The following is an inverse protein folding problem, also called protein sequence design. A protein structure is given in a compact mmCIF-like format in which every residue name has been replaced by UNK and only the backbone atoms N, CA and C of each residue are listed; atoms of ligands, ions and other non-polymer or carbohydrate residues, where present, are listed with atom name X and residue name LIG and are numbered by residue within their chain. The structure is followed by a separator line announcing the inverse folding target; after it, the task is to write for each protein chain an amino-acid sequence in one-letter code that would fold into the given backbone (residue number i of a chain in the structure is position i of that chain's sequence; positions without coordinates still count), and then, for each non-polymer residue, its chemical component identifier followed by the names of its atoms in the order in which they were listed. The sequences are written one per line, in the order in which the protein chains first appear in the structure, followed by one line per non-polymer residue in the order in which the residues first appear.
data_IF_659530029303
#
_entry.id   IF_659530029303
#
_cell.length_a   1.000
_cell.length_b   1.000
_cell.length_c   1.000
_cell.angle_alpha   90.00
_cell.angle_beta   90.00
_cell.angle_gamma   90.00
#
_symmetry.space_group_name_H-M   'P 1'
#
loop_
_entity.id
_entity.type
_entity.pdbx_description
1 polymer ?
#
# COMPACT_ATOMS: atom_id res chain seq x y z
N UNK A 1 12.60 -21.29 -10.78
CA UNK A 1 10.78 -20.94 -10.47
C UNK A 1 10.42 -20.11 -9.54
N UNK A 2 9.19 -19.80 -9.63
CA UNK A 2 8.51 -18.72 -9.04
C UNK A 2 8.33 -18.85 -7.86
N UNK A 3 8.76 -17.88 -6.70
CA UNK A 3 8.32 -18.49 -5.53
C UNK A 3 6.90 -18.66 -4.92
N UNK A 4 6.09 -19.19 -3.97
CA UNK A 4 5.01 -19.51 -4.08
C UNK A 4 4.54 -18.18 -3.32
N UNK A 5 3.20 -17.65 -3.74
CA UNK A 5 2.80 -16.35 -3.13
C UNK A 5 3.84 -15.15 -2.77
N UNK A 6 4.70 -15.26 -4.12
CA UNK A 6 5.59 -14.27 -4.33
C UNK A 6 4.54 -13.40 -5.55
N UNK A 7 4.51 -11.99 -5.19
CA UNK A 7 3.66 -11.48 -6.44
C UNK A 7 4.86 -10.72 -7.49
N UNK A 8 4.25 -10.34 -8.43
CA UNK A 8 5.14 -9.57 -9.14
C UNK A 8 4.73 -8.08 -9.44
N UNK A 9 3.70 -7.88 -9.29
CA UNK A 9 2.97 -6.19 -8.38
C UNK A 9 1.71 -6.26 -7.70
N UNK A 10 2.44 -4.96 -7.06
CA UNK A 10 1.48 -5.16 -5.91
C UNK A 10 0.86 -3.57 -5.32
N UNK A 11 -0.53 -3.56 -5.61
CA UNK A 11 -0.98 -1.49 -5.55
C UNK A 11 -1.44 -2.15 -4.12
N UNK A 12 -1.09 -0.88 -3.28
CA UNK A 12 -1.69 -0.26 -1.99
C UNK A 12 -2.99 0.58 -2.19
N UNK A 13 -3.80 0.50 -1.41
CA UNK A 13 -4.99 1.34 -1.35
C UNK A 13 -5.42 2.13 -0.49
N UNK A 14 -5.96 3.26 -0.28
CA UNK A 14 -6.16 3.89 0.69
C UNK A 14 -7.87 4.49 0.09
N UNK A 15 -8.29 5.61 0.65
CA UNK A 15 -9.37 6.39 0.52
C UNK A 15 -8.65 7.62 -0.84
N UNK A 16 -7.71 8.62 -0.32
CA UNK A 16 -7.07 9.62 -0.26
C UNK A 16 -6.16 9.54 -1.16
N UNK A 17 -5.31 8.03 -1.28
CA UNK A 17 -3.57 7.90 -1.85
C UNK A 17 -3.02 9.46 -1.58
N UNK A 18 -3.44 9.85 -0.29
CA UNK A 18 -2.05 11.07 0.18
C UNK A 18 -1.10 10.46 1.59
N UNK A 19 -1.64 9.65 2.37
CA UNK A 19 -1.01 8.91 3.56
C UNK A 19 -0.74 7.90 3.49
N UNK A 20 -1.90 6.93 3.77
CA UNK A 20 -1.55 5.31 4.28
C UNK A 20 -1.32 4.57 2.87
N UNK A 21 -1.09 4.89 1.77
CA UNK A 21 -1.07 3.88 0.49
C UNK A 21 0.40 4.28 0.30
N UNK A 22 0.53 5.76 -0.19
CA UNK A 22 1.68 6.27 -0.91
C UNK A 22 3.16 6.11 0.13
N UNK A 23 2.36 5.96 1.95
CA UNK A 23 3.54 5.70 3.04
C UNK A 23 4.03 4.21 3.18
N UNK A 24 2.94 3.08 2.56
CA UNK A 24 3.40 1.58 2.55
C UNK A 24 3.84 1.34 1.17
N UNK A 25 3.88 2.03 0.21
CA UNK A 25 4.25 1.94 -1.15
C UNK A 25 5.81 2.33 -0.85
N UNK A 26 6.00 3.23 -0.35
CA UNK A 26 7.45 3.50 -0.50
C UNK A 26 7.99 2.75 0.40
N UNK A 27 7.63 2.34 1.82
CA UNK A 27 8.59 1.51 2.57
C UNK A 27 8.49 -0.20 2.22
N UNK A 28 7.53 -0.53 1.54
CA UNK A 28 7.68 -1.90 0.94
C UNK A 28 8.58 -1.83 -0.21
N UNK A 29 8.69 -1.11 -1.04
CA UNK A 29 9.53 -0.35 -2.02
C UNK A 29 11.13 -0.82 -1.74
N UNK A 30 11.38 -0.26 -0.35
CA UNK A 30 12.72 -0.09 0.10
C UNK A 30 12.90 -1.48 0.77
N UNK A 31 12.39 -2.42 1.41
CA UNK A 31 12.27 -3.75 2.25
C UNK A 31 12.30 -4.70 0.75
N UNK A 32 11.83 -4.49 -0.51
CA UNK A 32 11.69 -5.57 -1.06
C UNK A 32 13.08 -5.25 -1.79
N UNK A 33 13.71 -3.99 -1.92
CA UNK A 33 14.77 -3.86 -2.25
C UNK A 33 16.30 -4.60 -1.71
N UNK A 34 16.01 -4.01 -0.22
CA UNK A 34 16.99 -4.52 0.52
C UNK A 34 16.99 -6.58 1.09
N UNK A 35 15.65 -6.83 0.77
CA UNK A 35 15.48 -8.44 0.43
C UNK A 35 15.90 -8.78 -0.84
N UNK A 36 15.98 -8.28 -1.60
CA UNK A 36 16.32 -8.71 -2.66
C UNK A 36 15.48 -9.42 -4.16
N UNK A 37 14.36 -8.62 -3.89
CA UNK A 37 12.93 -9.23 -4.15
C UNK A 37 12.79 -7.78 -5.62
N UNK A 38 11.93 -8.80 -7.00
CA UNK A 38 12.10 -7.87 -7.99
C UNK A 38 10.64 -7.78 -7.88
N UNK A 39 10.10 -6.65 -6.97
CA UNK A 39 8.80 -6.56 -6.87
C UNK A 39 7.65 -5.02 -7.37
N UNK A 40 7.08 -4.61 -8.20
CA UNK A 40 6.96 -3.35 -8.93
C UNK A 40 5.42 -3.20 -7.24
N UNK A 41 5.53 -2.26 -6.84
CA UNK A 41 4.47 -1.30 -6.31
C UNK A 41 4.22 0.08 -6.99
N UNK A 42 3.01 0.26 -6.53
CA UNK A 42 2.02 1.06 -7.19
C UNK A 42 0.96 1.17 -5.87
N UNK A 43 0.70 2.83 -5.96
CA UNK A 43 -0.75 3.25 -4.65
C UNK A 43 -1.80 3.66 -5.64
N UNK A 44 -2.95 4.06 -4.99
CA UNK A 44 -4.23 4.28 -5.60
C UNK A 44 -4.98 4.76 -4.20
N UNK A 45 -6.31 5.64 -4.97
CA UNK A 45 -7.06 5.92 -3.43
C UNK A 45 -8.61 5.72 -4.35
N UNK A 46 -9.44 5.11 -3.36
CA UNK A 46 -10.67 4.54 -3.77
C UNK A 46 -11.31 5.88 -4.34
N UNK A 47 -11.24 6.99 -3.57
CA UNK A 47 -11.57 8.44 -4.05
C UNK A 47 -10.80 8.99 -5.01
N UNK A 48 -11.64 10.60 -5.48
CA UNK A 48 -10.98 10.77 -6.79
C UNK A 48 -10.40 12.34 -6.05
N UNK A 49 -10.48 12.44 -4.78
CA UNK A 49 -10.49 14.26 -3.94
C UNK A 49 -8.88 14.72 -4.65
N UNK A 50 -8.35 13.78 -4.38
CA UNK A 50 -6.83 14.22 -4.68
C UNK A 50 -5.98 14.09 -5.43
N UNK A 51 -6.48 13.38 -6.80
CA UNK A 51 -5.83 13.31 -8.12
C UNK A 51 -5.01 14.04 -8.23
N UNK A 52 -3.89 13.75 -8.37
CA UNK A 52 -2.31 14.71 -8.88
C UNK A 52 -1.76 15.49 -7.62
N UNK A 53 -2.46 15.51 -6.72
CA UNK A 53 -1.62 15.51 -5.58
C UNK A 53 -0.75 15.25 -5.36
N UNK A 54 0.48 15.92 -4.46
CA UNK A 54 1.74 15.35 -3.41
C UNK A 54 1.27 14.26 -2.40
N UNK A 55 1.69 13.66 -1.82
CA UNK A 55 1.65 12.64 -0.58
C UNK A 55 1.39 13.65 0.56
N UNK A 56 0.54 13.76 1.99
CA UNK A 56 0.35 15.16 2.65
C UNK A 56 1.73 15.42 2.96
N UNK A 57 1.98 16.68 3.69
CA UNK A 57 3.29 17.08 3.83
C UNK A 57 3.72 16.28 5.21
N UNK A 58 2.97 15.91 6.15
CA UNK A 58 3.06 15.17 7.26
C UNK A 58 3.73 13.73 7.27
N UNK A 59 3.11 12.88 6.29
CA UNK A 59 3.39 12.18 5.71
C UNK A 59 4.60 11.82 4.80
N UNK A 60 5.29 13.15 4.48
CA UNK A 60 6.65 12.78 3.93
C UNK A 60 7.74 13.27 4.53
N UNK A 61 7.38 14.34 5.32
CA UNK A 61 8.43 14.74 6.70
C UNK A 61 8.52 13.37 7.79
N UNK A 62 7.07 12.52 8.23
CA UNK A 62 7.81 11.62 9.00
C UNK A 62 8.42 10.64 8.54
N UNK A 63 8.03 10.14 6.88
CA UNK A 63 8.64 9.11 6.06
C UNK A 63 10.05 9.35 6.09
N UNK A 64 10.73 10.60 5.71
CA UNK A 64 11.84 11.01 5.18
C UNK A 64 12.79 10.99 6.34
N UNK A 65 12.03 10.92 7.66
CA UNK A 65 12.65 10.81 8.77
C UNK A 65 13.75 9.53 9.29
N UNK A 66 12.95 8.29 8.40
CA UNK A 66 12.96 7.09 8.29
C UNK A 66 14.11 6.88 7.49
N UNK A 67 13.71 7.74 6.11
CA UNK A 67 15.08 7.30 5.26
C UNK A 67 14.07 6.85 4.19
N UNK A 68 12.64 7.27 3.84
CA UNK A 68 11.64 6.85 3.00
C UNK A 68 11.41 8.23 2.20
N UNK A 69 11.14 8.06 0.64
CA UNK A 69 11.01 9.79 0.04
C UNK A 69 9.97 9.40 -0.38
N UNK A 70 8.97 9.68 -0.44
CA UNK A 70 7.41 9.77 -0.83
C UNK A 70 7.16 11.12 -1.75
N UNK A 71 8.02 11.75 -1.99
CA UNK A 71 8.15 13.07 -2.70
C UNK A 71 7.50 13.47 -3.98
N UNK A 72 8.01 12.45 -4.81
CA UNK A 72 7.86 11.65 -6.17
C UNK A 72 6.22 11.29 -6.43
N UNK A 73 5.76 10.99 -5.36
CA UNK A 73 4.94 10.15 -5.31
C UNK A 73 3.62 10.93 -5.71
N UNK A 74 2.38 10.50 -6.26
CA UNK A 74 1.10 11.95 -6.98
C UNK A 74 -0.07 10.54 -6.53
N UNK A 75 -1.07 11.70 -6.00
CA UNK A 75 -2.15 10.75 -6.21
C UNK A 75 -3.23 10.32 -7.34
N UNK A 76 -3.59 8.81 -7.35
CA UNK A 76 -4.45 8.92 -8.58
C UNK A 76 -5.85 7.81 -8.15
N UNK A 77 -6.68 8.06 -8.76
CA UNK A 77 -7.95 7.07 -8.36
C UNK A 77 -7.62 5.77 -8.79
N UNK A 78 -8.17 4.36 -8.13
CA UNK A 78 -8.35 3.14 -8.54
C UNK A 78 -9.20 3.00 -9.72
N UNK A 79 -8.57 2.04 -11.23
CA UNK A 79 -8.95 2.24 -12.02
C UNK A 79 -9.53 0.39 -12.53
N UNK A 80 -10.20 0.38 -13.60
CA UNK A 80 -10.96 -1.04 -13.96
C UNK A 80 -9.73 -1.78 -14.24
N UNK A 81 -8.84 -1.24 -14.72
CA UNK A 81 -7.55 -2.20 -15.37
C UNK A 81 -6.63 -2.68 -14.36
N UNK A 82 -6.64 -1.89 -13.16
CA UNK A 82 -5.59 -2.10 -11.84
C UNK A 82 -5.92 -3.49 -11.41
N UNK A 83 -7.17 -3.82 -11.58
CA UNK A 83 -7.33 -5.26 -10.85
C UNK A 83 -7.51 -6.62 -11.59
N UNK A 84 -6.76 -6.56 -12.98
CA UNK A 84 -6.01 -7.40 -14.02
C UNK A 84 -4.75 -7.26 -13.85
N UNK A 85 -4.02 -5.73 -13.26
CA UNK A 85 -2.49 -5.59 -13.82
C UNK A 85 -1.83 -5.84 -12.90
N UNK A 86 -2.35 -6.18 -11.33
CA UNK A 86 -1.70 -5.95 -10.13
C UNK A 86 -2.27 -7.49 -9.67
N UNK A 87 -1.00 -8.28 -9.09
CA UNK A 87 -1.47 -9.83 -8.64
C UNK A 87 -2.35 -9.58 -6.97
N UNK A 88 -2.06 -8.86 -6.36
CA UNK A 88 -2.05 -8.29 -5.25
C UNK A 88 -2.32 -7.07 -4.96
N UNK A 89 -4.07 -7.04 -4.31
CA UNK A 89 -4.27 -5.44 -4.11
C UNK A 89 -4.45 -5.58 -2.43
N UNK A 90 -4.00 -4.62 -2.19
CA UNK A 90 -3.82 -4.27 -0.43
C UNK A 90 -4.46 -2.93 -0.04
N UNK A 91 -5.86 -3.35 0.76
CA UNK A 91 -6.68 -2.14 1.11
C UNK A 91 -5.97 -2.01 2.88
N UNK A 92 -5.99 -0.11 2.95
CA UNK A 92 -5.36 -0.02 4.48
C UNK A 92 -6.65 -0.15 5.76
N UNK A 93 -7.98 -0.35 5.24
CA UNK A 93 -9.15 -0.71 5.65
C UNK A 93 -10.26 -0.98 5.38
N UNK A 94 -11.09 -1.77 5.90
CA UNK A 94 -12.50 -2.54 5.41
C UNK A 94 -13.37 -1.45 4.50
N UNK A 95 -13.06 -0.05 4.87
CA UNK A 95 -14.16 0.53 4.28
C UNK A 95 -13.52 0.22 2.74
N UNK A 96 -12.25 0.67 2.56
CA UNK A 96 -11.56 0.72 1.39
C UNK A 96 -11.34 -0.93 0.58
N UNK A 97 -11.40 -1.60 1.30
CA UNK A 97 -11.55 -3.40 0.87
C UNK A 97 -13.13 -3.18 0.44
N UNK A 98 -13.89 -3.12 1.05
CA UNK A 98 -15.23 -3.19 0.47
C UNK A 98 -15.70 -2.35 -0.77
N UNK A 99 -15.32 -1.08 -1.34
CA UNK A 99 -15.43 -0.30 -2.32
C UNK A 99 -14.60 -0.83 -3.43
N UNK A 100 -13.15 -1.63 -3.07
CA UNK A 100 -12.71 -2.28 -3.97
C UNK A 100 -13.34 -3.46 -4.75
N UNK A 101 -13.91 -4.13 -3.39
CA UNK A 101 -14.95 -5.55 -3.97
C UNK A 101 -15.77 -4.90 -4.63
N UNK A 102 -16.52 -3.74 -4.39
CA UNK A 102 -17.86 -3.85 -4.94
C UNK A 102 -17.40 -3.42 -6.49
N UNK A 103 -16.35 -2.82 -7.07
CA UNK A 103 -15.95 -2.67 -7.90
C UNK A 103 -14.82 -3.62 -8.94
N UNK A 104 -14.66 -4.70 -8.43
CA UNK A 104 -14.20 -5.51 -8.89
C UNK A 104 -14.27 -6.44 -9.41
N UNK A 105 -14.11 -7.16 -10.59
CA UNK A 105 -14.78 -8.49 -11.05
C UNK A 105 -14.50 -9.83 -10.32
N UNK A 106 -15.38 -10.56 -10.60
CA UNK A 106 -15.73 -11.96 -9.62
C UNK A 106 -14.27 -12.06 -10.25
N UNK A 107 -13.59 -12.93 -11.20
CA UNK A 107 -12.65 -13.53 -11.11
C UNK A 107 -11.29 -12.84 -10.54
N UNK A 108 -11.16 -11.57 -10.38
CA UNK A 108 -10.52 -10.86 -9.51
C UNK A 108 -10.33 -10.75 -8.00
N UNK A 109 -11.79 -11.09 -7.14
CA UNK A 109 -11.68 -10.83 -5.69
C UNK A 109 -11.01 -11.04 -5.01
N UNK A 110 -9.99 -12.95 -5.74
CA UNK A 110 -9.09 -13.14 -4.59
C UNK A 110 -8.08 -12.34 -4.67
N UNK A 111 -7.69 -11.24 -5.21
CA UNK A 111 -6.76 -10.66 -5.75
C UNK A 111 -6.60 -9.49 -4.33
N UNK A 112 -7.68 -9.34 -3.47
CA UNK A 112 -7.88 -8.10 -2.87
C UNK A 112 -7.66 -8.71 -1.25
N UNK A 113 -6.90 -7.94 -0.65
CA UNK A 113 -6.79 -8.46 0.92
C UNK A 113 -6.92 -6.87 1.51
N UNK A 114 -6.88 -6.92 3.20
CA UNK A 114 -6.48 -5.90 3.82
C UNK A 114 -4.65 -6.48 3.94
N UNK A 115 -4.37 -4.95 4.60
CA UNK A 115 -2.99 -4.71 4.15
C UNK A 115 -1.78 -5.44 5.92
N UNK A 116 -2.92 -5.16 6.53
CA UNK A 116 -2.45 -5.33 7.92
C UNK A 116 -2.94 -6.84 8.10
N UNK A 117 -3.69 -7.47 7.17
CA UNK A 117 -4.11 -9.03 7.03
C UNK A 117 -6.06 -9.20 7.57
N UNK A 118 -5.71 -8.39 9.26
CA UNK A 118 -7.44 -8.70 9.64
C UNK A 118 -7.61 -7.68 10.40
N UNK A 119 -6.90 -6.38 10.41
CA UNK A 119 -7.07 -5.04 10.68
C UNK A 119 -6.71 -4.19 9.88
N UNK A 120 -7.19 -2.86 10.76
CA UNK A 120 -7.52 -1.74 10.01
C UNK A 120 -6.17 -1.02 9.99
N UNK A 121 -5.41 -0.48 9.01
CA UNK A 121 -4.33 0.68 9.16
C UNK A 121 -5.30 2.00 9.24
N UNK A 122 -4.51 2.18 10.74
CA UNK A 122 -5.12 3.24 10.93
C UNK A 122 -5.24 4.72 10.19
N UNK A 123 -6.27 5.69 9.77
CA UNK A 123 -6.06 6.77 9.03
C UNK A 123 -5.43 7.80 10.04
N UNK A 124 -4.03 8.52 9.71
CA UNK A 124 -3.64 9.55 10.96
C UNK A 124 -4.42 11.06 10.04
N UNK A 125 -4.95 10.96 8.75
CA UNK A 125 -5.37 12.34 8.42
C UNK A 125 -5.98 13.40 9.67
N UNK A 126 -6.95 12.82 10.33
CA UNK A 126 -7.11 13.67 11.14
C UNK A 126 -6.82 13.73 13.11
N UNK A 127 -5.73 13.10 13.04
CA UNK A 127 -5.42 12.80 14.09
C UNK A 127 -3.58 13.63 14.31
N UNK A 128 -3.15 13.41 15.62
CA UNK A 128 -2.19 14.26 15.88
C UNK A 128 -0.88 13.88 15.12
N UNK A 129 -0.12 14.09 15.14
CA UNK A 129 1.23 13.87 14.42
C UNK A 129 2.11 12.28 14.85
N UNK A 130 1.69 11.84 16.20
CA UNK A 130 2.12 10.45 16.64
C UNK A 130 1.12 9.44 15.90
N UNK A 131 0.34 10.05 15.14
CA UNK A 131 -0.83 9.05 13.80
C UNK A 131 0.58 8.66 13.03
N UNK A 132 1.25 9.35 12.52
CA UNK A 132 1.60 9.31 11.19
C UNK A 132 2.87 8.41 11.64
N UNK A 133 3.53 8.45 12.82
CA UNK A 133 4.51 7.70 13.25
C UNK A 133 4.11 6.14 13.27
N UNK A 134 2.52 5.79 14.25
CA UNK A 134 2.26 4.98 14.33
C UNK A 134 1.99 4.11 12.70
N UNK A 135 1.86 4.92 11.70
CA UNK A 135 1.23 3.85 10.73
C UNK A 135 2.59 3.22 10.17
N UNK A 136 3.72 4.35 9.74
CA UNK A 136 4.96 3.89 9.72
C UNK A 136 5.54 2.90 10.65
N UNK A 137 5.10 2.21 12.00
CA UNK A 137 5.56 1.55 13.09
C UNK A 137 4.79 0.60 12.19
N UNK A 138 3.71 0.44 11.85
CA UNK A 138 2.53 -0.74 11.36
C UNK A 138 3.23 -1.19 10.28
N UNK A 139 3.36 0.19 9.13
CA UNK A 139 3.79 -0.44 7.76
C UNK A 139 4.76 -1.21 7.83
N UNK A 140 5.86 -0.67 8.53
CA UNK A 140 7.51 -1.59 8.61
C UNK A 140 7.61 -2.47 9.05
N UNK A 141 6.42 -3.22 10.24
CA UNK A 141 6.36 -4.28 10.73
C UNK A 141 6.01 -5.28 9.56
N UNK A 142 4.61 -5.02 9.21
CA UNK A 142 3.94 -5.52 8.34
C UNK A 142 5.03 -6.14 6.83
N UNK A 143 5.29 -4.86 6.51
CA UNK A 143 6.41 -4.75 5.59
C UNK A 143 7.34 -6.18 5.42
N UNK A 144 8.14 -6.34 6.57
CA UNK A 144 9.39 -7.67 7.13
C UNK A 144 8.49 -8.82 6.93
N UNK A 145 7.19 -9.26 7.61
CA UNK A 145 6.57 -9.74 7.30
C UNK A 145 6.22 -10.21 6.50
N UNK A 146 5.79 -9.19 5.53
CA UNK A 146 5.53 -9.81 3.60
C UNK A 146 6.86 -9.89 3.01
N UNK A 147 7.60 -9.02 3.33
CA UNK A 147 8.92 -9.89 2.84
C UNK A 147 9.53 -11.88 3.22
N UNK A 148 9.39 -11.78 4.34
CA UNK A 148 9.79 -12.82 4.45
C UNK A 148 8.85 -14.61 3.80
N UNK A 149 7.51 -13.68 4.16
CA UNK A 149 6.35 -14.66 2.94
C UNK A 149 6.70 -15.12 1.87
N UNK A 150 7.08 -13.07 0.99
CA UNK A 150 7.46 -13.63 -0.27
C UNK A 150 8.82 -13.74 -0.88
N UNK A 151 9.29 -14.53 0.07
CA UNK A 151 11.11 -14.59 0.04
C UNK A 151 10.76 -16.14 -0.07
N UNK A 152 9.99 -16.71 0.45
CA UNK A 152 9.60 -18.31 1.09
C UNK A 152 10.00 -19.32 -0.57
N UNK A 153 10.60 -20.42 -0.73
CA UNK A 153 10.71 -20.93 -1.80
C UNK A 153 9.55 -22.09 -1.80
N UNK A 154 9.11 -22.05 -3.43
CA UNK A 154 7.63 -23.13 -3.64
C UNK A 154 8.19 -24.51 -2.84
#
# INVERSE_FOLDING_TARGET
MAKVGQPRRVLLVCMGNICRSPTAEAVLRAKARQAGLTIEFDSAGTESYHIGDPPDPRSVQHAKERGYDLSGLRARQVQADDFHSFDLILAADELNLHELRRRCPREQQGRLRLFLDDVALPDPYYGESDGFEKVLDLVEKQAVLLMSRWSRPN
#
